data_IF_643009391443
#
_entry.id   IF_643009391443
#
_cell.length_a   1.000
_cell.length_b   1.000
_cell.length_c   1.000
_cell.angle_alpha   90.00
_cell.angle_beta   90.00
_cell.angle_gamma   90.00
#
_symmetry.space_group_name_H-M   'P 1'
#
loop_
_entity.id
_entity.type
_entity.pdbx_description
1 polymer ?
#
# COMPACT_ATOMS: atom_id res chain seq x y z
N UNK A 1 17.88 11.48 5.02
CA UNK A 1 18.32 10.58 5.63
C UNK A 1 17.21 10.61 6.94
N UNK A 2 16.14 9.75 7.31
CA UNK A 2 15.30 10.16 7.90
C UNK A 2 15.77 9.57 9.61
N UNK A 3 15.73 10.34 10.91
CA UNK A 3 16.32 9.68 11.79
C UNK A 3 15.20 9.64 13.07
N UNK A 4 15.03 8.22 13.44
CA UNK A 4 13.77 7.95 13.98
C UNK A 4 14.41 8.16 15.47
N UNK A 5 13.61 9.37 16.33
CA UNK A 5 14.42 10.22 17.44
C UNK A 5 13.28 9.80 18.68
N UNK A 6 13.25 8.12 19.31
CA UNK A 6 11.79 7.53 20.22
C UNK A 6 12.51 6.44 21.25
N UNK A 7 12.52 6.31 21.75
CA UNK A 7 12.34 5.24 22.69
C UNK A 7 11.63 3.60 22.25
N UNK A 8 11.10 4.06 21.55
CA UNK A 8 9.94 3.23 21.00
C UNK A 8 9.28 3.31 19.68
N UNK A 9 9.89 2.70 18.92
CA UNK A 9 9.74 2.17 17.36
C UNK A 9 8.91 1.35 17.22
N UNK A 10 8.12 1.76 15.67
CA UNK A 10 6.54 0.82 15.43
C UNK A 10 6.72 0.32 14.32
N UNK A 11 6.42 -1.04 14.20
CA UNK A 11 6.28 -1.80 12.77
C UNK A 11 5.53 -2.12 12.53
N UNK A 12 4.83 -1.65 11.19
CA UNK A 12 3.26 -2.15 11.24
C UNK A 12 3.06 -2.46 9.71
N UNK A 13 2.07 -3.30 9.51
CA UNK A 13 2.19 -4.26 8.21
C UNK A 13 0.84 -4.91 7.80
N UNK A 14 0.86 -5.30 6.72
CA UNK A 14 -0.30 -5.73 5.77
C UNK A 14 0.10 -6.32 5.10
N UNK A 15 -1.35 -7.14 3.87
CA UNK A 15 -1.21 -7.84 3.00
C UNK A 15 -2.87 -7.51 2.06
N UNK A 16 -2.85 -6.64 1.21
CA UNK A 16 -4.51 -6.42 0.59
C UNK A 16 -4.54 -7.08 -0.54
N UNK A 17 -5.65 -7.26 -1.04
CA UNK A 17 -6.12 -7.53 -2.06
C UNK A 17 -6.72 -6.21 -2.50
N UNK A 18 -6.33 -5.61 -3.50
CA UNK A 18 -6.32 -4.47 -3.77
C UNK A 18 -7.76 -4.61 -4.58
N UNK A 19 -7.67 -5.10 -5.92
CA UNK A 19 -8.87 -5.84 -6.29
C UNK A 19 -9.16 -6.79 -7.43
N UNK A 20 -10.36 -6.99 -7.91
CA UNK A 20 -10.16 -8.64 -8.54
C UNK A 20 -11.30 -8.34 -9.71
N UNK A 21 -10.61 -7.42 -10.56
CA UNK A 21 -11.26 -7.12 -11.82
C UNK A 21 -11.67 -8.12 -12.41
N UNK A 22 -11.10 -9.36 -13.07
CA UNK A 22 -11.59 -9.99 -13.66
C UNK A 22 -12.60 -11.02 -13.23
N UNK A 23 -13.03 -11.22 -12.04
CA UNK A 23 -14.15 -11.29 -11.61
C UNK A 23 -15.62 -10.36 -11.47
N UNK A 24 -14.96 -9.34 -11.19
CA UNK A 24 -15.81 -8.20 -10.96
C UNK A 24 -16.33 -7.55 -12.22
N UNK A 25 -15.58 -7.30 -13.60
CA UNK A 25 -15.82 -7.26 -14.68
C UNK A 25 -15.25 -5.57 -14.49
N UNK A 26 -14.21 -5.44 -13.54
CA UNK A 26 -13.64 -4.14 -13.27
C UNK A 26 -12.85 -3.42 -14.85
N UNK A 27 -12.52 -2.33 -14.99
CA UNK A 27 -11.73 -2.16 -15.82
C UNK A 27 -10.12 -1.82 -16.10
N UNK A 28 -9.40 -2.61 -15.01
CA UNK A 28 -8.12 -3.05 -14.78
C UNK A 28 -8.15 -4.25 -15.66
N UNK A 29 -9.42 -5.01 -15.75
CA UNK A 29 -9.20 -6.37 -16.46
C UNK A 29 -9.87 -5.63 -18.29
N UNK A 30 -10.81 -5.31 -18.03
CA UNK A 30 -11.24 -4.83 -19.35
C UNK A 30 -11.18 -3.34 -20.23
N UNK A 31 -10.38 -2.92 -19.22
CA UNK A 31 -10.19 -1.58 -20.01
C UNK A 31 -9.07 -0.98 -20.63
N UNK A 32 -8.26 -0.30 -20.71
CA UNK A 32 -7.32 0.09 -21.87
C UNK A 32 -6.90 1.66 -21.61
N UNK A 33 -5.25 1.89 -21.75
CA UNK A 33 -4.82 3.53 -21.03
C UNK A 33 -4.65 3.39 -19.84
N UNK A 34 -4.86 4.75 -19.28
CA UNK A 34 -4.17 4.68 -18.09
C UNK A 34 -5.36 4.75 -17.18
N UNK A 35 -4.70 3.84 -16.10
CA UNK A 35 -6.29 3.01 -15.12
C UNK A 35 -5.20 3.28 -13.56
N UNK A 36 -5.92 3.70 -12.24
CA UNK A 36 -5.80 3.42 -11.39
C UNK A 36 -6.49 3.28 -9.91
N UNK A 37 -6.02 2.30 -9.26
CA UNK A 37 -6.19 1.82 -8.45
C UNK A 37 -6.43 2.50 -6.53
N UNK A 38 -6.69 2.78 -5.81
CA UNK A 38 -6.62 3.46 -4.52
C UNK A 38 -7.09 3.05 -3.63
N UNK A 39 -6.54 2.86 -2.66
CA UNK A 39 -7.18 2.20 -0.87
C UNK A 39 -6.30 2.80 0.03
N UNK A 40 -7.43 4.15 0.78
CA UNK A 40 -6.72 4.02 2.13
C UNK A 40 -6.64 3.32 3.01
N UNK A 41 -5.33 3.03 3.53
CA UNK A 41 -4.95 1.61 4.75
C UNK A 41 -4.83 3.05 6.49
N UNK A 42 -5.41 2.55 7.02
CA UNK A 42 -5.55 3.02 8.43
C UNK A 42 -4.32 2.22 9.30
N UNK A 43 -3.21 2.77 9.77
CA UNK A 43 -2.29 1.96 10.49
C UNK A 43 -2.76 1.43 11.98
N UNK A 44 -2.75 0.53 12.30
CA UNK A 44 -2.96 0.01 13.55
C UNK A 44 -2.98 1.03 14.97
N UNK A 45 -1.79 1.79 14.58
CA UNK A 45 -1.52 2.84 16.01
C UNK A 45 -0.99 3.72 15.22
N UNK A 46 -1.10 4.89 15.70
CA UNK A 46 -0.90 6.76 15.24
C UNK A 46 0.32 6.48 15.41
N UNK A 47 1.37 6.76 14.24
CA UNK A 47 2.85 7.52 14.67
C UNK A 47 3.13 8.63 15.04
N UNK A 48 4.18 8.93 16.22
CA UNK A 48 4.54 10.48 16.99
C UNK A 48 4.66 11.20 15.35
N UNK A 49 5.81 10.74 13.90
CA UNK A 49 5.78 11.33 12.55
C UNK A 49 5.05 10.22 11.81
N UNK A 50 5.03 10.77 10.47
CA UNK A 50 4.32 10.02 9.31
C UNK A 50 5.57 9.22 9.07
N UNK A 51 5.21 7.84 9.43
CA UNK A 51 6.40 6.90 9.07
C UNK A 51 6.81 6.59 7.82
N UNK A 52 7.67 5.81 7.62
CA UNK A 52 8.75 5.26 5.81
C UNK A 52 7.42 4.16 5.74
N UNK A 53 6.87 4.10 4.76
CA UNK A 53 6.02 3.54 4.15
C UNK A 53 6.79 2.65 2.51
N UNK A 54 6.73 0.78 2.93
CA UNK A 54 7.48 0.67 1.33
C UNK A 54 6.42 -1.11 1.16
N UNK A 55 6.14 -0.92 -0.33
CA UNK A 55 4.76 -1.82 -0.82
C UNK A 55 5.51 -2.50 -1.57
N UNK A 56 5.08 -3.78 -1.65
CA UNK A 56 4.90 -4.73 -2.62
C UNK A 56 4.21 -5.22 -2.96
N UNK A 57 4.22 -6.25 -4.49
CA UNK A 57 3.62 -7.14 -5.34
C UNK A 57 3.86 -8.41 -4.53
N UNK A 58 2.53 -8.91 -3.98
CA UNK A 58 2.57 -9.77 -3.32
C UNK A 58 1.99 -11.51 -3.87
N UNK A 59 0.98 -10.99 -4.44
CA UNK A 59 0.21 -11.62 -6.09
C UNK A 59 0.07 -10.52 -7.20
N UNK A 60 0.50 -10.99 -8.13
CA UNK A 60 0.29 -10.76 -9.79
C UNK A 60 -0.31 -11.78 -10.45
N UNK A 61 -1.51 -11.06 -10.97
CA UNK A 61 -2.42 -12.01 -11.81
C UNK A 61 -2.23 -11.07 -13.37
N UNK A 62 -1.95 -11.47 -14.36
CA UNK A 62 -2.29 -10.62 -15.40
C UNK A 62 -1.62 -11.23 -16.87
N UNK A 63 -2.89 -10.79 -17.38
CA UNK A 63 -3.05 -11.62 -19.10
C UNK A 63 -1.37 -11.90 -19.73
N UNK A 64 -1.57 -13.32 -20.10
CA UNK A 64 -0.11 -13.58 -20.53
C UNK A 64 0.31 -12.86 -21.66
N UNK A 65 -1.33 -12.58 -22.75
CA UNK A 65 -1.37 -12.08 -24.13
C UNK A 65 -0.95 -10.39 -23.84
N UNK A 66 -0.84 -9.68 -22.86
CA UNK A 66 -0.47 -8.29 -22.88
C UNK A 66 0.64 -8.07 -22.21
N UNK A 67 1.30 -6.80 -22.33
CA UNK A 67 2.97 -6.00 -22.14
C UNK A 67 2.09 -5.37 -20.42
N UNK A 68 3.22 -5.82 -19.91
CA UNK A 68 3.29 -5.84 -18.24
C UNK A 68 3.63 -4.43 -17.60
N UNK A 69 2.89 -3.62 -17.57
CA UNK A 69 3.03 -2.33 -17.40
C UNK A 69 2.38 -1.51 -15.93
N UNK A 70 3.25 -1.98 -14.45
CA UNK A 70 2.79 -1.73 -13.63
C UNK A 70 3.86 -1.04 -12.48
N UNK A 71 2.72 0.00 -11.81
CA UNK A 71 3.39 1.01 -10.75
C UNK A 71 2.47 0.97 -9.65
N UNK A 72 3.22 0.51 -8.23
CA UNK A 72 2.76 0.43 -7.61
C UNK A 72 3.41 1.41 -5.85
N UNK A 73 2.80 2.51 -5.25
CA UNK A 73 3.28 3.81 -4.62
C UNK A 73 2.38 3.88 -3.35
N UNK A 74 3.12 4.48 -2.37
CA UNK A 74 2.51 5.32 -1.33
C UNK A 74 2.36 6.46 -1.59
N UNK A 75 1.12 7.46 -1.03
CA UNK A 75 1.05 8.09 -1.13
C UNK A 75 0.12 8.55 -0.13
N UNK A 76 0.24 10.32 0.09
CA UNK A 76 -0.33 10.91 1.19
C UNK A 76 -0.42 9.96 2.62
N UNK A 77 1.16 9.87 3.38
CA UNK A 77 1.72 9.11 4.29
C UNK A 77 1.35 10.23 5.30
N UNK A 78 0.72 9.55 6.24
CA UNK A 78 0.35 10.52 7.27
C UNK A 78 0.94 10.02 8.58
N UNK A 79 0.39 10.17 9.54
CA UNK A 79 0.77 9.78 11.27
C UNK A 79 -0.22 8.28 11.40
N UNK A 80 -1.18 8.51 10.91
CA UNK A 80 -2.73 7.76 10.91
C UNK A 80 -2.64 6.67 9.52
N UNK A 81 -2.23 6.94 8.72
CA UNK A 81 -2.61 5.63 7.53
C UNK A 81 -1.88 6.86 6.14
N UNK A 82 -1.77 5.74 4.97
CA UNK A 82 -1.38 6.03 3.38
C UNK A 82 -2.19 5.27 2.87
N UNK A 83 -2.13 5.97 1.79
CA UNK A 83 -3.00 5.87 0.29
C UNK A 83 -2.31 4.82 -0.65
N UNK A 84 -2.38 3.58 -0.65
CA UNK A 84 -1.84 2.29 -1.05
C UNK A 84 -2.29 2.55 -2.80
N UNK A 85 -1.42 3.13 -3.61
CA UNK A 85 -1.73 3.32 -5.42
C UNK A 85 -1.25 2.53 -6.33
N UNK A 86 -2.15 1.76 -6.89
CA UNK A 86 -1.49 0.88 -8.05
C UNK A 86 -1.96 1.85 -9.53
N UNK A 87 -1.62 1.59 -10.62
CA UNK A 87 -1.55 1.78 -11.57
C UNK A 87 -0.77 1.19 -12.66
N UNK A 88 -1.86 1.55 -13.47
CA UNK A 88 -1.26 0.44 -15.40
C UNK A 88 -1.87 1.48 -15.90
N UNK A 89 -1.32 0.79 -17.56
CA UNK A 89 -0.93 1.94 -18.54
C UNK A 89 -1.27 0.71 -19.59
N UNK A 90 -1.60 1.66 -21.02
CA UNK A 90 -1.76 0.58 -22.10
C UNK A 90 -2.61 -0.31 -22.36
N UNK A 91 -2.14 -1.41 -23.12
CA UNK A 91 -3.16 -2.32 -23.36
C UNK A 91 -2.96 -3.74 -21.72
N UNK A 92 -2.29 -3.96 -20.69
CA UNK A 92 -1.88 -4.75 -19.80
C UNK A 92 -3.48 -4.74 -19.46
N UNK A 93 -3.99 -5.59 -18.93
CA UNK A 93 -4.52 -6.48 -18.36
C UNK A 93 -4.46 -7.15 -17.02
N UNK A 94 -4.91 -6.98 -16.06
CA UNK A 94 -4.95 -7.37 -14.64
C UNK A 94 -5.92 -7.46 -14.13
N UNK A 95 -5.81 -9.36 -13.96
CA UNK A 95 -6.70 -9.81 -13.28
C UNK A 95 -7.17 -9.82 -11.52
N UNK A 96 -6.06 -9.51 -11.17
CA UNK A 96 -6.52 -9.03 -9.42
C UNK A 96 -4.77 -9.03 -9.29
N UNK A 97 -4.64 -7.94 -8.22
CA UNK A 97 -3.30 -7.91 -7.89
C UNK A 97 -3.69 -7.90 -5.79
N UNK A 98 -2.49 -8.53 -5.16
CA UNK A 98 -2.56 -8.28 -3.98
C UNK A 98 -1.21 -7.34 -3.52
N UNK A 99 -0.94 -6.39 -2.75
CA UNK A 99 -0.23 -5.79 -2.37
C UNK A 99 0.20 -5.96 -0.57
N UNK A 100 1.28 -6.20 -0.24
CA UNK A 100 2.06 -6.23 1.32
C UNK A 100 2.48 -4.63 1.51
N UNK A 101 2.40 -4.40 2.52
CA UNK A 101 2.73 -3.02 3.18
C UNK A 101 3.60 -3.02 4.39
N UNK A 102 4.52 -2.44 4.58
CA UNK A 102 5.58 -2.33 5.60
C UNK A 102 5.43 -0.62 6.56
N UNK A 103 5.35 -0.38 7.24
CA UNK A 103 5.44 1.13 7.79
C UNK A 103 6.42 1.13 8.92
N UNK A 104 7.12 1.72 9.30
CA UNK A 104 8.30 1.66 9.98
C UNK A 104 8.35 3.37 10.55
N UNK A 105 8.27 3.68 11.93
CA UNK A 105 8.84 5.21 12.29
C UNK A 105 8.56 5.26 13.84
N UNK A 106 8.66 6.37 14.61
CA UNK A 106 8.64 6.83 16.08
C UNK A 106 7.35 6.47 16.37
N UNK A 107 7.21 5.82 17.69
CA UNK A 107 5.88 5.97 18.49
C UNK A 107 5.98 6.91 19.63
N UNK A 108 5.13 8.01 19.98
CA UNK A 108 4.82 8.22 21.13
C UNK A 108 5.87 7.74 22.27
N UNK A 109 6.91 8.14 23.22
CA UNK A 109 7.29 7.94 24.13
C UNK A 109 5.92 7.92 25.70
N UNK A 110 4.90 8.60 25.32
CA UNK A 110 3.61 8.42 26.75
C UNK A 110 2.87 7.42 26.77
N UNK A 111 3.20 6.75 25.48
CA UNK A 111 2.54 5.61 25.61
C UNK A 111 3.21 3.93 26.49
N UNK A 112 4.72 4.57 27.30
CA UNK A 112 5.30 3.77 27.85
C UNK A 112 4.30 3.68 29.28
N UNK A 113 3.59 4.99 29.63
CA UNK A 113 3.61 5.24 30.52
C UNK A 113 2.38 4.85 31.44
N UNK A 114 1.84 3.99 29.94
CA UNK A 114 0.01 3.33 30.44
C UNK A 114 0.46 2.16 30.86
N UNK A 115 1.41 1.96 31.14
CA UNK A 115 1.81 0.40 31.30
C UNK A 115 1.94 0.16 32.78
N UNK A 116 1.87 1.49 33.67
CA UNK A 116 1.88 1.61 35.30
C UNK A 116 1.03 0.79 35.57
#
# INVERSE_FOLDING_TARGET
MKKLRSSTIGLDQGDEVLFQDFEDGGEMWTGRGQRERRRRIKFSDRFLEAPTVQLSISLWDIDAGSVVRADVTSESVTTSGFDMVFRTWGDTKVARVRIAWTAIGALSDDDSWDVV
#
